data_IF_851207185837
#
_entry.id   IF_851207185837
#
_cell.length_a   1.000
_cell.length_b   1.000
_cell.length_c   1.000
_cell.angle_alpha   90.00
_cell.angle_beta   90.00
_cell.angle_gamma   90.00
#
_symmetry.space_group_name_H-M   'P 1'
#
loop_
_entity.id
_entity.type
_entity.pdbx_description
1 polymer ?
#
# COMPACT_ATOMS: atom_id res chain seq x y z
N UNK A 1 7.16 -47.53 50.38
CA UNK A 1 7.87 -46.30 50.25
C UNK A 1 7.55 -45.39 48.79
N UNK A 2 6.75 -44.42 48.31
CA UNK A 2 6.66 -44.42 46.85
C UNK A 2 7.09 -42.66 46.92
N UNK A 3 7.97 -42.37 46.48
CA UNK A 3 8.19 -41.21 46.48
C UNK A 3 8.16 -39.96 45.17
N UNK A 4 7.02 -39.71 45.53
CA UNK A 4 6.18 -38.34 44.59
C UNK A 4 7.78 -37.49 43.89
N UNK A 5 7.49 -37.47 42.21
CA UNK A 5 8.36 -35.80 42.40
C UNK A 5 7.82 -34.92 42.10
N UNK A 6 7.52 -34.45 43.35
CA UNK A 6 7.46 -32.58 43.63
C UNK A 6 8.20 -32.03 42.33
N UNK A 7 7.19 -30.92 41.73
CA UNK A 7 7.13 -29.51 41.49
C UNK A 7 8.37 -29.50 40.97
N UNK A 8 8.68 -29.46 39.57
CA UNK A 8 10.03 -29.00 38.51
C UNK A 8 9.35 -27.82 37.51
N UNK A 9 8.39 -27.14 38.58
CA UNK A 9 7.57 -26.01 37.21
C UNK A 9 8.11 -24.30 37.95
N UNK A 10 8.34 -24.21 38.85
CA UNK A 10 8.97 -23.07 39.36
C UNK A 10 9.68 -22.12 39.14
N UNK A 11 11.16 -22.62 38.22
CA UNK A 11 12.51 -22.18 38.30
C UNK A 11 12.52 -21.73 36.49
N UNK A 12 11.35 -22.27 35.61
CA UNK A 12 11.51 -21.49 33.87
C UNK A 12 11.12 -20.14 34.23
N UNK A 13 10.45 -19.29 35.51
CA UNK A 13 10.19 -17.91 35.04
C UNK A 13 11.18 -17.23 35.86
N UNK A 14 12.69 -17.55 36.50
CA UNK A 14 13.74 -16.62 36.83
C UNK A 14 14.68 -16.39 35.63
N UNK A 15 14.15 -17.00 34.67
CA UNK A 15 15.34 -17.02 33.17
C UNK A 15 14.55 -16.26 32.59
N UNK A 16 13.78 -15.64 32.08
CA UNK A 16 13.11 -14.54 31.27
C UNK A 16 13.47 -13.33 31.29
N UNK A 17 13.64 -12.78 30.41
CA UNK A 17 13.79 -11.30 30.38
C UNK A 17 12.02 -10.81 31.64
N UNK A 18 12.42 -9.70 32.04
CA UNK A 18 11.08 -9.02 33.39
C UNK A 18 10.34 -8.82 32.08
N UNK A 19 10.63 -8.14 30.80
CA UNK A 19 9.53 -7.70 29.85
C UNK A 19 8.86 -8.70 29.46
N UNK A 20 8.94 -9.98 29.12
CA UNK A 20 8.42 -10.96 28.82
C UNK A 20 7.76 -11.93 29.99
N UNK A 21 7.86 -11.49 31.25
CA UNK A 21 7.18 -11.82 32.17
C UNK A 21 5.34 -11.31 31.84
N UNK A 22 5.27 -10.19 31.01
CA UNK A 22 4.51 -9.07 31.43
C UNK A 22 3.75 -9.93 30.28
N UNK A 23 1.77 -9.97 30.49
CA UNK A 23 1.15 -10.31 29.81
C UNK A 23 1.11 -9.72 28.32
N UNK A 24 0.78 -10.23 27.39
CA UNK A 24 0.53 -9.82 26.00
C UNK A 24 0.01 -8.36 26.14
N UNK A 25 -1.23 -8.53 26.56
CA UNK A 25 -1.84 -6.87 26.91
C UNK A 25 -1.03 -5.81 27.23
N UNK A 26 -0.71 -6.32 27.99
CA UNK A 26 0.36 -5.03 28.70
C UNK A 26 2.08 -4.32 28.21
N UNK A 27 2.23 -5.44 27.02
CA UNK A 27 3.52 -5.55 26.17
C UNK A 27 2.70 -4.72 24.78
N UNK A 28 1.39 -4.90 24.56
CA UNK A 28 1.01 -4.10 23.26
C UNK A 28 0.86 -2.85 23.59
N UNK A 29 0.34 -2.35 25.55
CA UNK A 29 0.31 -0.64 25.80
C UNK A 29 1.37 -0.55 25.84
N UNK A 30 2.85 -0.92 26.28
CA UNK A 30 3.96 -0.41 25.77
C UNK A 30 4.12 -0.10 24.48
N UNK A 31 4.16 -1.14 23.47
CA UNK A 31 3.93 -1.30 21.90
C UNK A 31 2.97 -0.01 21.67
N UNK A 32 2.44 0.75 21.64
CA UNK A 32 1.18 1.89 21.68
C UNK A 32 2.27 2.82 21.43
N UNK A 33 2.93 3.01 22.92
CA UNK A 33 3.87 4.12 22.99
C UNK A 33 5.14 4.46 22.31
N UNK A 34 5.98 3.14 21.57
CA UNK A 34 6.65 3.36 20.65
C UNK A 34 6.35 3.01 19.42
N UNK A 35 5.24 3.29 18.99
CA UNK A 35 4.45 2.81 17.53
C UNK A 35 3.78 4.06 17.27
N UNK A 36 4.22 5.45 17.60
CA UNK A 36 3.62 6.46 17.44
C UNK A 36 2.35 6.52 16.49
N UNK A 37 1.28 7.56 16.07
CA UNK A 37 0.27 7.43 15.01
C UNK A 37 0.88 8.85 14.10
N UNK A 38 1.60 8.40 13.60
CA UNK A 38 2.60 9.67 12.89
C UNK A 38 1.95 8.82 11.19
N UNK A 39 1.59 9.56 10.09
CA UNK A 39 1.51 9.48 9.59
C UNK A 39 2.50 9.38 8.22
N UNK A 40 3.29 8.16 7.79
CA UNK A 40 4.56 8.43 7.07
C UNK A 40 4.20 8.30 5.59
N UNK A 41 4.44 9.28 4.61
CA UNK A 41 4.53 9.12 3.40
C UNK A 41 5.64 8.23 2.67
N UNK A 42 5.42 7.64 1.53
CA UNK A 42 5.87 6.81 1.12
C UNK A 42 7.47 6.18 1.87
N UNK A 43 6.47 5.15 2.55
CA UNK A 43 7.30 4.65 4.10
C UNK A 43 8.03 3.53 3.44
N UNK A 44 7.76 3.05 1.67
CA UNK A 44 8.58 2.42 0.94
C UNK A 44 8.20 3.08 -0.44
N UNK A 45 9.40 4.30 -0.77
CA UNK A 45 9.43 4.45 -2.24
C UNK A 45 9.23 3.52 -3.33
N UNK A 46 9.39 2.41 -3.40
CA UNK A 46 9.47 1.56 -4.41
C UNK A 46 8.61 0.87 -4.88
N UNK A 47 7.65 0.75 -3.48
CA UNK A 47 6.68 -0.30 -3.35
C UNK A 47 4.78 0.18 -4.04
N UNK A 48 4.78 0.98 -4.17
CA UNK A 48 3.45 1.85 -4.17
C UNK A 48 2.42 2.28 -3.65
N UNK A 49 2.70 2.17 -1.98
CA UNK A 49 2.19 2.58 -0.92
C UNK A 49 2.61 4.16 -0.96
N UNK A 50 1.50 4.84 -0.61
CA UNK A 50 1.58 6.46 -0.59
C UNK A 50 1.35 6.28 0.69
N UNK A 51 1.55 6.03 1.52
CA UNK A 51 1.24 6.54 2.96
C UNK A 51 0.57 5.24 3.51
N UNK A 52 1.75 5.27 5.74
CA UNK A 52 1.06 4.40 6.02
C UNK A 52 0.53 5.60 7.96
N UNK A 53 -0.30 4.65 8.50
CA UNK A 53 -0.64 5.59 9.49
C UNK A 53 -0.10 5.80 10.97
N UNK A 54 0.79 4.77 11.27
CA UNK A 54 1.88 4.78 12.12
C UNK A 54 2.92 4.84 11.33
N UNK A 55 4.26 5.33 12.70
CA UNK A 55 5.75 4.88 12.08
C UNK A 55 5.61 3.90 12.25
N UNK A 56 6.88 3.11 11.62
CA UNK A 56 7.53 2.13 11.79
C UNK A 56 8.57 1.66 12.84
N UNK A 57 8.35 0.47 12.89
CA UNK A 57 9.74 0.34 14.26
C UNK A 57 10.81 0.65 13.84
N UNK A 58 11.85 1.06 14.63
CA UNK A 58 13.13 0.87 13.85
C UNK A 58 14.19 -0.02 14.55
N UNK A 59 15.22 -0.26 13.62
CA UNK A 59 16.03 -0.80 13.72
C UNK A 59 16.39 -1.46 14.81
N UNK A 60 17.12 -0.44 15.55
CA UNK A 60 17.16 -0.97 16.93
C UNK A 60 16.26 -1.32 17.73
N UNK A 61 15.22 -0.95 17.83
CA UNK A 61 13.83 -1.11 18.09
C UNK A 61 13.79 -2.66 18.30
N UNK A 62 13.53 -3.68 17.01
CA UNK A 62 13.80 -4.51 16.10
C UNK A 62 14.73 -5.68 16.74
N UNK A 63 15.77 -4.89 16.83
CA UNK A 63 16.89 -5.68 17.44
C UNK A 63 17.08 -6.07 18.88
N UNK A 64 16.35 -5.71 19.79
CA UNK A 64 16.07 -6.03 21.29
C UNK A 64 15.95 -7.64 21.33
N UNK A 65 15.33 -8.60 20.85
CA UNK A 65 14.96 -9.72 21.15
C UNK A 65 14.08 -10.30 19.99
N UNK A 66 14.14 -11.95 19.71
CA UNK A 66 13.32 -11.60 18.90
C UNK A 66 11.98 -11.75 18.79
N UNK A 67 11.58 -12.48 20.13
CA UNK A 67 9.78 -12.66 20.11
C UNK A 67 9.65 -10.83 20.25
N UNK A 68 10.67 -9.85 20.99
CA UNK A 68 9.78 -8.76 21.10
C UNK A 68 9.52 -8.19 19.49
N UNK A 69 10.73 -8.66 18.80
CA UNK A 69 10.61 -8.37 17.35
C UNK A 69 9.69 -8.68 16.74
N UNK A 70 8.96 -9.88 16.56
CA UNK A 70 7.77 -10.55 16.16
C UNK A 70 6.66 -9.83 16.61
N UNK A 71 6.76 -9.69 17.93
CA UNK A 71 5.39 -9.11 18.48
C UNK A 71 5.17 -7.58 18.22
N UNK A 72 6.07 -6.91 17.85
CA UNK A 72 6.29 -5.57 17.97
C UNK A 72 5.55 -5.22 16.55
N UNK A 73 6.51 -6.36 15.58
CA UNK A 73 6.02 -6.11 13.30
C UNK A 73 4.23 -6.70 13.85
N UNK A 74 3.81 -7.71 14.29
CA UNK A 74 2.67 -8.36 13.83
C UNK A 74 1.69 -6.86 14.99
N UNK A 75 1.80 -6.30 16.14
CA UNK A 75 1.25 -5.56 16.63
C UNK A 75 0.94 -4.21 15.49
N UNK A 76 2.32 -4.04 15.08
CA UNK A 76 2.04 -2.53 13.82
C UNK A 76 1.35 -2.97 12.78
N UNK A 77 1.55 -4.62 12.04
CA UNK A 77 0.43 -4.63 11.10
C UNK A 77 -0.57 -4.44 11.64
N UNK A 78 -1.10 -4.67 12.99
CA UNK A 78 -2.95 -5.13 13.12
C UNK A 78 -3.06 -3.36 13.45
N UNK A 79 -2.42 -2.40 13.85
CA UNK A 79 -2.92 -1.22 14.15
C UNK A 79 -2.90 -0.40 12.82
N UNK A 80 -2.06 -0.38 11.56
CA UNK A 80 -1.61 0.34 10.64
C UNK A 80 -2.30 -0.05 10.14
N UNK A 81 -2.52 1.21 8.71
CA UNK A 81 -3.20 1.56 7.93
C UNK A 81 -2.79 1.87 6.85
N UNK A 82 -2.71 1.28 5.54
CA UNK A 82 -1.72 1.18 4.68
C UNK A 82 -2.51 1.71 3.17
N UNK A 83 -1.93 3.16 2.83
CA UNK A 83 -2.93 3.68 1.99
C UNK A 83 -2.35 3.70 0.65
N UNK A 84 -3.23 2.69 -0.29
CA UNK A 84 -3.19 3.39 -2.00
C UNK A 84 -4.37 4.29 -2.26
N UNK A 85 -3.60 5.48 -3.04
CA UNK A 85 -4.44 6.40 -3.92
C UNK A 85 -4.18 6.27 -5.53
N UNK A 86 -5.67 5.88 -6.06
CA UNK A 86 -5.85 5.81 -7.28
C UNK A 86 -5.79 6.91 -7.83
N UNK A 87 -5.32 7.66 -8.84
CA UNK A 87 -5.26 8.72 -9.73
C UNK A 87 -4.62 8.94 -10.72
N UNK A 88 -5.27 9.83 -11.68
CA UNK A 88 -4.41 9.65 -13.06
C UNK A 88 -3.12 10.57 -13.03
N UNK A 89 -3.26 11.67 -11.83
CA UNK A 89 -2.27 12.89 -12.00
C UNK A 89 -1.19 12.07 -10.84
N UNK A 90 -1.35 11.44 -9.81
CA UNK A 90 -0.24 11.41 -9.11
C UNK A 90 1.36 10.38 -9.59
N UNK A 91 2.13 10.63 -9.56
CA UNK A 91 3.79 10.33 -9.68
C UNK A 91 4.01 8.93 -9.14
N UNK A 92 2.91 8.63 -8.28
CA UNK A 92 3.18 6.63 -7.48
C UNK A 92 3.29 6.05 -8.64
N UNK A 93 2.35 5.82 -9.49
CA UNK A 93 2.27 4.97 -10.48
C UNK A 93 3.73 5.05 -11.80
N UNK A 94 4.16 6.41 -12.00
CA UNK A 94 5.38 5.79 -12.66
C UNK A 94 6.29 4.82 -11.72
N UNK A 95 6.11 5.20 -10.39
CA UNK A 95 7.44 4.27 -10.02
C UNK A 95 6.74 2.53 -9.62
N UNK A 96 5.97 2.33 -10.10
CA UNK A 96 5.46 0.66 -9.77
C UNK A 96 4.00 0.93 -10.27
N UNK A 97 3.78 1.24 -11.58
CA UNK A 97 2.61 0.90 -12.49
C UNK A 97 1.56 0.14 -12.21
N UNK A 98 2.34 -1.09 -11.76
CA UNK A 98 1.59 -2.42 -12.19
C UNK A 98 1.66 -3.07 -10.85
N UNK A 99 2.16 -2.32 -9.70
CA UNK A 99 2.22 -2.60 -8.01
C UNK A 99 3.15 -4.34 -8.03
N UNK A 100 3.99 -4.43 -9.17
CA UNK A 100 4.84 -5.74 -8.98
C UNK A 100 5.53 -5.77 -7.53
N UNK A 101 6.14 -4.65 -7.57
CA UNK A 101 7.35 -4.80 -6.38
C UNK A 101 6.41 -4.58 -4.82
N UNK A 102 4.78 -4.33 -4.87
CA UNK A 102 3.96 -4.58 -3.72
C UNK A 102 3.53 -5.90 -3.52
N UNK A 103 3.61 -6.72 -4.69
CA UNK A 103 2.93 -8.62 -5.39
C UNK A 103 4.30 -9.15 -4.86
N UNK A 104 5.54 -8.38 -4.93
CA UNK A 104 6.91 -9.08 -4.32
C UNK A 104 7.33 -8.98 -2.93
N UNK A 105 6.65 -7.53 -2.35
CA UNK A 105 6.67 -7.85 -0.94
C UNK A 105 7.08 -8.08 -0.14
N UNK A 106 7.82 -8.81 0.80
CA UNK A 106 7.23 -9.74 2.19
C UNK A 106 6.07 -8.96 2.87
N UNK A 107 6.35 -7.48 3.30
CA UNK A 107 4.98 -6.60 3.70
C UNK A 107 3.36 -7.22 2.99
N UNK A 108 3.14 -7.53 2.11
CA UNK A 108 1.96 -7.58 1.77
C UNK A 108 1.28 -8.99 2.39
N UNK A 109 1.93 -9.96 2.90
CA UNK A 109 1.58 -11.05 3.72
C UNK A 109 1.28 -10.67 4.89
N UNK A 110 2.08 -9.77 5.81
CA UNK A 110 1.63 -9.10 6.72
C UNK A 110 0.37 -8.28 7.20
N UNK A 111 0.39 -7.33 5.41
CA UNK A 111 -1.11 -6.19 5.40
C UNK A 111 -2.43 -6.59 6.26
N UNK A 112 -3.06 -6.16 6.91
CA UNK A 112 -4.36 -6.42 7.47
C UNK A 112 -5.61 -5.36 7.52
N UNK A 113 -4.97 -3.89 7.38
CA UNK A 113 -5.95 -2.85 6.85
C UNK A 113 -5.56 -2.27 5.53
N UNK A 114 -6.26 -1.91 4.59
CA UNK A 114 -5.50 -1.44 3.39
C UNK A 114 -6.88 0.23 3.58
N UNK A 115 -6.16 1.05 3.17
CA UNK A 115 -7.17 2.37 2.46
C UNK A 115 -6.98 2.63 1.42
N UNK A 116 -8.10 2.13 0.27
CA UNK A 116 -7.72 2.76 -0.80
C UNK A 116 -8.57 3.87 -1.26
N UNK A 117 -7.66 5.23 -1.61
CA UNK A 117 -8.61 6.34 -2.29
C UNK A 117 -8.77 6.26 -3.57
N UNK A 118 -9.64 6.72 -4.08
CA UNK A 118 -10.08 7.09 -5.23
C UNK A 118 -10.22 8.83 -5.34
N UNK A 119 -8.95 9.17 -6.16
CA UNK A 119 -8.94 10.87 -6.16
C UNK A 119 -9.13 11.16 -7.83
N UNK A 120 -9.82 11.70 -7.71
CA UNK A 120 -10.49 12.36 -8.77
C UNK A 120 -10.07 13.44 -9.33
N UNK A 121 -9.03 14.03 -9.81
CA UNK A 121 -8.56 15.59 -9.88
C UNK A 121 -8.93 15.77 -11.12
N UNK A 122 -9.40 17.42 -11.04
CA UNK A 122 -9.53 18.24 -12.21
C UNK A 122 -8.73 18.63 -13.47
N UNK A 123 -7.27 18.70 -12.32
CA UNK A 123 -6.09 19.03 -13.42
C UNK A 123 -5.78 18.62 -14.50
N UNK A 124 -6.18 17.08 -14.73
CA UNK A 124 -5.44 16.01 -16.08
C UNK A 124 -6.62 16.87 -16.87
N UNK A 125 -7.95 16.70 -16.32
CA UNK A 125 -9.06 17.61 -17.60
C UNK A 125 -8.95 18.59 -18.21
N UNK A 126 -8.05 19.99 -17.39
CA UNK A 126 -8.05 21.42 -17.44
C UNK A 126 -6.92 20.86 -18.89
N UNK A 127 -5.96 20.27 -18.42
CA UNK A 127 -4.72 20.19 -18.90
C UNK A 127 -4.78 19.41 -20.40
N UNK A 128 -6.04 18.84 -20.41
CA UNK A 128 -6.24 17.77 -22.05
C UNK A 128 -7.39 17.76 -21.94
N UNK A 129 -8.24 18.55 -22.35
CA UNK A 129 -9.54 18.39 -22.54
C UNK A 129 -9.93 17.32 -23.61
N UNK A 130 -9.09 16.64 -24.72
CA UNK A 130 -9.51 15.90 -25.56
C UNK A 130 -9.71 14.62 -24.70
N UNK A 131 -8.97 14.17 -23.28
CA UNK A 131 -9.09 13.36 -22.60
C UNK A 131 -10.95 13.25 -22.07
N UNK A 132 -11.39 12.73 -22.65
CA UNK A 132 -12.70 12.50 -22.02
C UNK A 132 -12.83 11.79 -20.13
N UNK A 133 -14.13 12.34 -19.96
CA UNK A 133 -14.26 11.84 -18.01
C UNK A 133 -13.93 10.33 -18.37
N UNK A 134 -14.18 9.79 -19.00
CA UNK A 134 -14.90 8.53 -19.75
C UNK A 134 -13.98 7.46 -19.50
N UNK A 135 -12.29 7.84 -20.21
CA UNK A 135 -10.99 7.48 -20.47
C UNK A 135 -10.17 7.70 -19.10
N UNK A 136 -10.59 9.27 -18.03
CA UNK A 136 -10.53 8.99 -17.16
C UNK A 136 -10.61 8.19 -16.15
N UNK A 137 -11.96 7.90 -16.18
CA UNK A 137 -12.36 6.96 -15.38
C UNK A 137 -12.22 5.59 -15.46
N UNK A 138 -11.84 5.05 -16.84
CA UNK A 138 -11.30 4.08 -16.86
C UNK A 138 -9.97 3.32 -16.41
N UNK A 139 -9.14 4.91 -16.70
CA UNK A 139 -7.50 4.60 -16.32
C UNK A 139 -7.37 4.26 -14.33
N UNK A 140 -8.06 5.16 -13.92
CA UNK A 140 -8.20 4.69 -12.69
C UNK A 140 -8.95 3.33 -12.27
N UNK A 141 -9.82 3.07 -12.79
CA UNK A 141 -10.57 1.44 -12.74
C UNK A 141 -9.60 0.03 -12.99
N UNK A 142 -8.61 0.46 -14.24
CA UNK A 142 -7.36 -0.25 -14.50
C UNK A 142 -6.79 -0.34 -13.46
N UNK A 143 -5.99 0.97 -12.45
CA UNK A 143 -5.43 0.74 -12.10
C UNK A 143 -6.13 -0.13 -10.12
N UNK A 144 -7.15 0.60 -9.99
CA UNK A 144 -7.64 -0.21 -8.94
C UNK A 144 -7.98 -1.75 -8.95
N UNK A 145 -8.67 -2.00 -10.44
CA UNK A 145 -8.39 -3.71 -11.10
C UNK A 145 -6.99 -3.89 -10.51
N UNK A 146 -6.11 -4.12 -10.85
CA UNK A 146 -4.68 -4.50 -10.81
C UNK A 146 -4.57 -4.70 -9.23
N UNK A 147 -4.87 -3.52 -8.61
CA UNK A 147 -4.48 -3.44 -7.25
C UNK A 147 -5.29 -4.28 -6.31
N UNK A 148 -6.57 -4.89 -6.76
CA UNK A 148 -7.25 -5.88 -6.17
C UNK A 148 -6.54 -7.36 -6.68
N UNK A 149 -6.41 -7.54 -7.53
CA UNK A 149 -5.48 -8.76 -7.84
C UNK A 149 -4.18 -8.73 -7.18
N UNK A 150 -3.44 -7.60 -6.77
CA UNK A 150 -2.22 -7.75 -5.69
C UNK A 150 -2.89 -8.09 -4.19
N UNK A 151 -4.19 -7.40 -4.21
CA UNK A 151 -3.79 -7.47 -2.21
C UNK A 151 -5.13 -8.51 -2.33
N UNK A 152 -5.59 -9.18 -3.23
CA UNK A 152 -5.83 -11.12 -3.60
C UNK A 152 -4.95 -11.84 -3.02
N UNK A 153 -3.82 -11.57 -3.13
CA UNK A 153 -2.30 -12.05 -2.54
C UNK A 153 -2.41 -12.25 -0.97
N UNK A 154 -2.98 -11.30 -0.38
CA UNK A 154 -2.75 -10.77 1.26
C UNK A 154 -3.53 -11.60 1.94
N UNK A 155 -2.83 -13.00 2.51
CA UNK A 155 -3.67 -13.57 3.36
C UNK A 155 -4.50 -13.13 4.64
N UNK A 156 -3.39 -12.16 5.51
CA UNK A 156 -3.58 -11.53 6.27
C UNK A 156 -4.56 -10.51 6.18
N UNK A 157 -5.31 -10.35 4.84
CA UNK A 157 -6.04 -8.71 4.75
C UNK A 157 -7.07 -8.87 5.25
N UNK A 158 -8.04 -8.48 6.05
CA UNK A 158 -9.61 -8.30 6.81
C UNK A 158 -9.70 -7.00 6.45
N UNK A 159 -9.93 -5.53 6.35
CA UNK A 159 -10.10 -4.75 6.57
C UNK A 159 -9.94 -3.83 5.38
N UNK A 160 -11.00 -3.27 4.25
CA UNK A 160 -10.79 -2.76 3.22
C UNK A 160 -11.52 -1.31 3.35
N UNK A 161 -10.43 0.16 3.43
CA UNK A 161 -11.37 1.48 4.03
C UNK A 161 -11.25 1.79 2.46
N UNK A 162 -12.55 2.75 2.20
CA UNK A 162 -12.83 2.97 0.88
C UNK A 162 -13.25 4.27 1.10
N UNK A 163 -12.59 5.39 0.37
CA UNK A 163 -12.06 7.18 0.67
C UNK A 163 -12.24 7.16 -0.82
N UNK A 164 -12.93 8.94 -0.93
CA UNK A 164 -13.50 9.13 -1.96
C UNK A 164 -13.35 10.45 -1.81
N UNK A 165 -12.46 11.26 -3.34
CA UNK A 165 -11.83 12.75 -3.23
C UNK A 165 -12.22 12.87 -4.81
N UNK A 166 -13.13 13.76 -4.69
CA UNK A 166 -13.66 14.03 -6.25
C UNK A 166 -13.46 15.71 -6.34
N UNK A 167 -12.53 16.57 -7.33
CA UNK A 167 -12.63 17.81 -7.82
C UNK A 167 -12.73 18.34 -8.94
N UNK A 168 -12.83 17.29 -9.82
CA UNK A 168 -13.09 17.53 -11.10
C UNK A 168 -14.25 18.60 -11.69
N UNK A 169 -15.56 18.72 -10.62
CA UNK A 169 -16.52 19.66 -11.08
C UNK A 169 -17.57 19.05 -12.31
N UNK A 170 -17.09 17.62 -12.71
CA UNK A 170 -18.13 17.39 -13.79
C UNK A 170 -19.22 16.77 -13.61
N UNK A 171 -19.81 16.53 -12.64
CA UNK A 171 -21.38 15.99 -12.51
C UNK A 171 -21.97 14.68 -12.83
N UNK A 172 -21.01 14.11 -13.46
CA UNK A 172 -20.64 12.26 -14.01
C UNK A 172 -20.48 11.55 -12.75
N UNK A 173 -21.29 11.37 -11.64
CA UNK A 173 -21.40 10.85 -11.39
C UNK A 173 -21.79 8.84 -10.91
N UNK A 174 -22.30 8.51 -11.85
CA UNK A 174 -22.71 7.35 -12.76
C UNK A 174 -21.75 6.74 -13.35
N UNK A 175 -21.09 7.61 -14.44
CA UNK A 175 -19.47 6.87 -14.83
C UNK A 175 -18.69 6.78 -13.44
N UNK A 176 -18.28 7.52 -13.21
CA UNK A 176 -17.78 7.48 -11.59
C UNK A 176 -17.63 6.51 -10.60
N UNK A 177 -18.97 5.94 -10.62
CA UNK A 177 -19.44 5.05 -9.79
C UNK A 177 -18.63 3.06 -9.89
N UNK A 178 -18.39 3.61 -11.74
CA UNK A 178 -18.21 2.75 -12.46
C UNK A 178 -16.59 2.37 -11.64
N UNK A 179 -16.08 2.87 -11.36
CA UNK A 179 -14.17 2.97 -10.66
C UNK A 179 -14.14 2.03 -9.73
N UNK A 180 -15.23 2.09 -9.02
CA UNK A 180 -15.65 1.15 -7.42
C UNK A 180 -15.70 -0.66 -8.15
N UNK A 181 -16.26 -0.50 -9.84
CA UNK A 181 -16.74 -1.98 -9.70
C UNK A 181 -15.38 -3.15 -9.48
N UNK A 182 -14.17 -2.72 -9.39
CA UNK A 182 -13.02 -3.77 -9.48
C UNK A 182 -13.07 -4.22 -8.23
N UNK A 183 -13.37 -3.56 -7.15
CA UNK A 183 -13.33 -4.19 -5.24
C UNK A 183 -13.83 -5.29 -5.11
N UNK A 184 -15.25 -5.73 -6.06
CA UNK A 184 -16.15 -7.18 -6.53
C UNK A 184 -14.75 -8.21 -6.24
N UNK A 185 -13.74 -8.00 -6.95
CA UNK A 185 -12.74 -8.96 -7.17
C UNK A 185 -11.91 -9.41 -5.19
N UNK A 186 -12.02 -8.36 -4.80
CA UNK A 186 -11.93 -9.09 -3.17
C UNK A 186 -12.48 -9.74 -2.54
N UNK A 187 -13.88 -9.48 -2.96
CA UNK A 187 -15.09 -10.57 -2.41
C UNK A 187 -14.84 -11.56 -2.98
N UNK A 188 -14.58 -11.84 -4.46
CA UNK A 188 -15.01 -13.12 -5.30
C UNK A 188 -14.28 -14.55 -5.28
N UNK A 189 -12.82 -14.12 -4.88
CA UNK A 189 -12.08 -14.65 -5.40
C UNK A 189 -10.93 -16.35 -4.88
N UNK A 190 -11.13 -16.95 -3.55
CA UNK A 190 -10.09 -17.47 -2.92
C UNK A 190 -11.29 -18.51 -2.38
N UNK A 191 -11.37 -19.82 -2.88
CA UNK A 191 -11.33 -21.00 -1.73
C UNK A 191 -10.98 -21.06 -0.59
N UNK A 192 -9.33 -20.13 -0.55
CA UNK A 192 -8.56 -19.56 0.62
C UNK A 192 -9.06 -18.92 1.51
N UNK A 193 -9.87 -18.16 1.01
CA UNK A 193 -10.95 -17.00 2.01
C UNK A 193 -12.05 -17.26 2.85
N UNK A 194 -12.78 -18.63 2.30
CA UNK A 194 -13.64 -19.05 2.86
C UNK A 194 -13.89 -18.40 4.83
N UNK A 195 -12.69 -18.83 5.18
CA UNK A 195 -12.93 -18.67 6.78
C UNK A 195 -12.72 -17.32 7.11
N UNK A 196 -12.44 -16.34 6.54
CA UNK A 196 -12.00 -14.67 6.89
C UNK A 196 -12.48 -13.63 6.17
N UNK A 197 -13.92 -13.55 5.88
CA UNK A 197 -14.72 -12.48 4.92
C UNK A 197 -13.89 -11.06 5.08
N UNK A 198 -13.53 -10.26 4.10
CA UNK A 198 -12.84 -8.61 4.45
C UNK A 198 -13.88 -7.77 4.50
N UNK A 199 -13.53 -7.18 5.41
CA UNK A 199 -14.82 -6.12 5.97
C UNK A 199 -14.40 -4.81 5.04
N UNK A 200 -15.55 -4.80 4.89
CA UNK A 200 -15.43 -2.92 3.91
C UNK A 200 -15.78 -2.04 4.46
N UNK A 201 -14.76 -0.89 4.92
CA UNK A 201 -15.00 0.54 5.76
C UNK A 201 -15.55 1.53 4.57
N UNK A 202 -16.49 2.26 4.59
CA UNK A 202 -16.57 3.65 4.31
C UNK A 202 -15.65 4.99 5.09
N UNK A 203 -14.39 5.09 4.15
CA UNK A 203 -13.49 5.84 4.53
C UNK A 203 -14.13 7.59 4.72
N UNK A 204 -12.90 8.39 3.88
CA UNK A 204 -13.31 10.14 3.83
C UNK A 204 -14.11 9.85 2.59
N UNK A 205 -14.97 10.70 2.19
CA UNK A 205 -16.00 11.15 1.29
C UNK A 205 -15.68 12.40 0.88
N UNK A 206 -15.13 13.15 -0.25
CA UNK A 206 -15.16 14.46 -0.05
C UNK A 206 -15.55 14.53 -1.96
N UNK A 207 -16.83 14.91 -1.78
CA UNK A 207 -17.35 15.76 -3.35
C UNK A 207 -17.86 16.80 -3.50
N UNK A 208 -18.40 16.65 -4.85
CA UNK A 208 -19.49 17.94 -5.46
C UNK A 208 -20.74 18.01 -4.51
N UNK A 209 -21.36 18.99 -4.17
CA UNK A 209 -22.85 18.86 -3.79
C UNK A 209 -23.66 17.88 -4.12
N UNK A 210 -23.32 17.51 -5.24
CA UNK A 210 -24.50 16.58 -5.78
C UNK A 210 -24.01 15.34 -5.32
N UNK A 211 -22.78 14.75 -4.94
CA UNK A 211 -22.13 13.40 -4.52
C UNK A 211 -22.71 13.30 -2.76
N UNK A 212 -23.55 12.88 -2.72
CA UNK A 212 -24.50 12.51 -1.61
C UNK A 212 -23.61 11.50 -0.98
N UNK A 213 -23.04 11.09 0.50
CA UNK A 213 -22.79 10.34 1.19
C UNK A 213 -23.81 8.68 0.51
N UNK A 214 -24.73 9.06 0.67
CA UNK A 214 -25.81 8.08 0.51
C UNK A 214 -25.85 7.14 -0.75
N UNK A 215 -25.47 8.17 -1.83
CA UNK A 215 -25.05 7.73 -3.23
C UNK A 215 -23.64 6.63 -3.50
N UNK A 216 -22.72 7.50 -2.52
CA UNK A 216 -21.57 6.37 -2.65
C UNK A 216 -22.03 5.25 -1.92
N UNK A 217 -22.40 5.54 -0.59
CA UNK A 217 -22.83 3.79 0.09
C UNK A 217 -23.35 2.98 -0.66
N UNK A 218 -25.03 3.49 -1.43
CA UNK A 218 -25.18 2.52 -2.89
C UNK A 218 -24.44 2.06 -3.69
N UNK A 219 -23.64 3.14 -4.56
CA UNK A 219 -23.03 2.41 -5.67
C UNK A 219 -21.72 1.08 -4.96
N UNK A 220 -21.46 1.45 -3.65
CA UNK A 220 -20.11 0.36 -3.19
C UNK A 220 -21.11 -0.85 -2.26
N UNK A 221 -22.46 -1.25 -2.48
CA UNK A 221 -23.63 -1.58 -1.96
C UNK A 221 -23.80 -2.48 -3.38
N UNK A 222 -24.20 -1.75 -4.31
CA UNK A 222 -24.15 -2.74 -5.50
C UNK A 222 -23.34 -3.42 -5.98
N UNK A 223 -21.74 -2.90 -6.06
CA UNK A 223 -20.33 -3.42 -6.29
C UNK A 223 -20.24 -4.47 -5.76
N UNK A 224 -20.23 -4.20 -4.36
CA UNK A 224 -19.75 -5.78 -3.65
C UNK A 224 -21.08 -6.40 -3.19
N UNK A 225 -22.22 -6.60 -3.15
CA UNK A 225 -23.43 -7.56 -3.14
C UNK A 225 -23.85 -7.08 -1.60
N UNK A 226 -25.19 -7.88 -1.90
CA UNK A 226 -26.24 -7.52 -0.07
C UNK A 226 -25.73 -8.19 1.00
N UNK A 227 -24.84 -9.42 0.71
CA UNK A 227 -24.32 -10.73 1.71
C UNK A 227 -23.36 -10.13 2.80
N UNK A 228 -22.28 -8.70 2.00
CA UNK A 228 -21.27 -8.06 2.58
C UNK A 228 -21.27 -7.29 4.13
N UNK A 229 -20.74 -7.50 4.80
CA UNK A 229 -20.47 -6.08 5.91
C UNK A 229 -19.52 -4.92 5.41
N UNK A 230 -20.71 -3.92 4.59
CA UNK A 230 -20.14 -2.87 5.03
C UNK A 230 -20.39 -1.84 6.29
N UNK A 231 -19.42 -1.75 6.78
CA UNK A 231 -19.59 -1.18 7.80
C UNK A 231 -20.04 0.74 7.21
N UNK A 232 -20.65 1.11 7.81
CA UNK A 232 -21.17 2.78 7.25
C UNK A 232 -20.02 3.48 8.01
N UNK A 233 -19.43 3.17 9.07
CA UNK A 233 -18.55 3.81 9.65
C UNK A 233 -18.66 5.17 10.11
N UNK A 234 -18.59 5.52 11.38
CA UNK A 234 -18.65 7.01 12.36
C UNK A 234 -17.58 7.79 11.30
N UNK A 235 -17.77 8.61 11.05
CA UNK A 235 -16.43 9.96 10.62
C UNK A 235 -14.98 9.40 11.18
N UNK A 236 -14.44 8.70 10.54
CA UNK A 236 -12.34 8.59 11.02
C UNK A 236 -12.33 9.79 11.75
N UNK A 237 -11.81 9.03 12.56
CA UNK A 237 -10.71 9.47 13.94
C UNK A 237 -10.09 10.80 13.31
N UNK A 238 -10.61 11.71 13.37
CA UNK A 238 -10.46 13.34 12.87
C UNK A 238 -8.97 13.62 13.53
N UNK A 239 -7.54 13.09 12.68
CA UNK A 239 -6.88 13.52 12.56
C UNK A 239 -6.62 14.60 11.51
N UNK A 240 -7.07 15.82 11.65
CA UNK A 240 -6.72 17.08 11.32
C UNK A 240 -5.24 17.04 9.79
N UNK A 241 -4.55 16.25 10.21
CA UNK A 241 -3.29 16.00 9.81
C UNK A 241 -3.68 15.33 8.19
N UNK A 242 -4.59 14.54 7.84
CA UNK A 242 -5.15 13.83 7.24
C UNK A 242 -5.49 14.66 6.12
N UNK A 243 -6.61 15.65 6.42
CA UNK A 243 -7.46 16.35 5.29
C UNK A 243 -6.36 17.64 4.73
N UNK A 244 -4.91 17.58 5.69
CA UNK A 244 -4.43 18.82 4.81
C UNK A 244 -3.20 18.34 3.90
N UNK A 245 -2.94 16.98 4.06
CA UNK A 245 -2.13 16.51 3.08
C UNK A 245 -1.83 15.63 1.75
N UNK A 246 -3.37 15.70 1.79
CA UNK A 246 -3.64 14.79 0.53
C UNK A 246 -3.17 15.64 -0.41
N UNK A 247 -3.33 17.10 -0.15
CA UNK A 247 -2.97 18.78 -1.27
C UNK A 247 -1.56 18.42 -1.24
N UNK A 248 -0.94 17.99 -0.26
CA UNK A 248 0.53 18.39 -0.46
C UNK A 248 1.49 17.94 -1.53
N UNK A 249 1.80 17.60 -2.39
CA UNK A 249 2.18 16.85 -3.34
C UNK A 249 2.15 16.68 -4.74
N UNK A 250 1.46 18.11 -5.65
CA UNK A 250 2.23 18.49 -7.04
C UNK A 250 3.35 19.04 -6.02
N UNK A 251 4.86 18.30 -7.31
CA UNK A 251 5.97 18.72 -6.49
C UNK A 251 5.94 20.47 -8.09
N UNK A 252 5.08 20.31 -8.25
CA UNK A 252 5.11 21.77 -9.40
C UNK A 252 4.21 22.76 -8.11
N UNK A 253 3.33 22.65 -7.98
CA UNK A 253 3.06 24.11 -6.53
C UNK A 253 3.84 23.62 -5.37
N UNK A 254 4.38 22.99 -5.37
CA UNK A 254 5.75 23.17 -4.43
C UNK A 254 6.84 24.30 -4.86
N UNK A 255 7.01 23.95 -6.06
CA UNK A 255 8.17 24.62 -7.08
C UNK A 255 7.71 26.28 -7.06
N UNK A 256 6.21 26.41 -7.36
CA UNK A 256 5.48 27.75 -7.78
C UNK A 256 5.22 28.40 -6.48
N UNK A 257 5.02 27.60 -5.47
CA UNK A 257 5.37 28.28 -3.84
C UNK A 257 6.66 29.06 -3.16
N UNK A 258 7.95 27.85 -3.94
CA UNK A 258 9.07 28.39 -3.65
C UNK A 258 9.56 29.14 -4.38
N UNK A 259 9.28 29.69 -6.13
CA UNK A 259 9.59 30.72 -6.58
C UNK A 259 9.07 31.83 -6.46
N UNK A 260 7.94 31.97 -5.46
CA UNK A 260 7.09 32.97 -4.95
C UNK A 260 7.82 33.58 -3.90
N UNK A 261 8.81 32.95 -2.93
CA UNK A 261 9.22 33.31 -1.32
C UNK A 261 10.90 33.44 -1.67
N UNK A 262 11.34 34.92 -2.02
CA UNK A 262 13.11 35.10 -1.89
C UNK A 262 13.42 34.83 -0.40
N UNK A 263 13.78 34.30 -0.10
CA UNK A 263 14.50 34.02 1.38
C UNK A 263 14.53 32.82 2.12
N UNK A 264 13.72 31.64 1.98
CA UNK A 264 13.89 30.36 2.51
C UNK A 264 15.35 29.13 2.14
N UNK A 265 15.93 29.11 2.80
CA UNK A 265 17.03 28.28 2.97
C UNK A 265 16.38 26.70 2.81
N UNK A 266 17.01 25.43 1.97
CA UNK A 266 16.65 24.49 2.18
C UNK A 266 16.69 23.72 3.16
N UNK A 267 15.75 23.22 4.00
CA UNK A 267 16.26 22.10 5.31
C UNK A 267 16.28 20.74 4.48
N UNK A 268 17.48 20.42 4.77
CA UNK A 268 17.84 18.66 4.05
C UNK A 268 17.01 17.95 4.73
N UNK A 269 16.44 17.37 3.95
CA UNK A 269 15.36 16.23 3.83
C UNK A 269 16.35 14.91 4.16
N UNK A 270 16.16 14.11 5.10
CA UNK A 270 16.97 12.93 5.70
C UNK A 270 16.17 12.10 5.06
N UNK A 271 16.70 10.93 4.32
CA UNK A 271 16.48 9.78 3.70
C UNK A 271 16.13 8.41 4.88
N UNK A 272 14.93 8.48 4.92
CA UNK A 272 14.66 7.34 5.62
C UNK A 272 14.48 6.03 4.87
N UNK A 273 15.82 5.33 4.86
CA UNK A 273 16.12 4.23 4.04
C UNK A 273 15.72 2.94 4.93
N UNK A 274 14.92 2.43 4.76
CA UNK A 274 14.21 1.14 4.88
C UNK A 274 14.67 -0.01 4.35
N UNK A 275 15.79 -0.78 5.21
CA UNK A 275 16.74 -1.82 4.63
C UNK A 275 16.46 -2.75 6.18
N UNK A 276 14.91 -3.33 6.09
CA UNK A 276 14.32 -4.66 6.59
C UNK A 276 14.09 -5.73 6.45
N UNK A 277 15.00 -6.22 5.75
CA UNK A 277 14.80 -8.15 5.00
C UNK A 277 16.49 -8.77 5.89
N UNK A 278 16.32 -9.70 6.38
CA UNK A 278 17.37 -9.95 6.79
C UNK A 278 18.38 -10.19 5.45
N UNK A 279 19.78 -10.05 5.98
CA UNK A 279 21.06 -10.12 4.65
C UNK A 279 20.51 -11.39 3.76
N UNK A 280 20.26 -11.72 2.65
CA UNK A 280 20.81 -12.91 1.47
C UNK A 280 21.97 -12.66 1.70
N UNK A 281 22.75 -13.74 2.09
CA UNK A 281 24.18 -14.14 1.89
C UNK A 281 24.63 -13.92 0.00
N UNK A 282 25.55 -12.89 0.23
CA UNK A 282 26.29 -12.55 -0.84
C UNK A 282 26.53 -13.92 -1.83
N UNK A 283 25.76 -13.62 -3.14
CA UNK A 283 26.14 -14.46 -4.17
C UNK A 283 27.56 -14.15 -5.15
N UNK A 284 28.38 -14.76 -5.23
CA UNK A 284 29.83 -14.70 -6.02
C UNK A 284 29.51 -13.74 -6.96
N UNK A 285 30.62 -13.07 -7.26
CA UNK A 285 30.70 -12.66 -8.31
C UNK A 285 30.76 -13.51 -9.80
N UNK A 286 29.85 -13.14 -10.62
CA UNK A 286 29.88 -13.65 -12.36
C UNK A 286 31.06 -12.94 -12.50
N UNK A 287 32.07 -13.59 -13.09
CA UNK A 287 33.29 -13.07 -14.19
C UNK A 287 32.95 -12.59 -15.17
N UNK A 288 33.26 -11.46 -15.95
CA UNK A 288 32.58 -11.09 -17.39
C UNK A 288 33.74 -11.93 -18.45
N UNK A 289 33.08 -12.80 -19.03
CA UNK A 289 33.66 -13.26 -20.46
C UNK A 289 33.88 -12.50 -21.30
N UNK A 290 35.19 -12.37 -21.25
CA UNK A 290 35.64 -11.69 -22.99
C UNK A 290 35.05 -12.31 -24.02
N UNK A 291 34.48 -11.73 -25.22
CA UNK A 291 34.09 -12.10 -26.50
C UNK A 291 35.16 -12.11 -27.00
N UNK A 292 35.36 -13.21 -27.62
CA UNK A 292 36.74 -13.36 -28.38
C UNK A 292 35.90 -13.87 -29.64
N UNK A 293 36.37 -12.35 -30.49
CA UNK A 293 36.21 -12.41 -31.97
C UNK A 293 36.82 -13.78 -32.32
N UNK A 294 36.07 -14.33 -33.52
CA UNK A 294 36.44 -15.48 -34.57
C UNK A 294 36.00 -14.86 -35.74
N UNK A 295 36.99 -14.24 -36.55
CA UNK A 295 36.79 -14.00 -38.21
C UNK A 295 36.85 -15.82 -38.57
N UNK A 296 36.18 -16.40 -39.54
CA UNK A 296 36.25 -17.20 -40.51
C UNK A 296 35.47 -16.82 -41.28
N UNK A 297 35.84 -17.23 -42.76
CA UNK A 297 35.58 -16.24 -44.19
C UNK A 297 34.99 -17.94 -44.80
N UNK A 298 34.42 -17.52 -46.19
CA UNK A 298 34.30 -17.52 -47.49
C UNK A 298 32.83 -19.32 -47.63
N UNK A 299 32.69 -19.50 -48.70
CA UNK A 299 32.11 -18.36 -49.45
C UNK A 299 30.62 -18.54 -50.18
N UNK A 300 29.58 -18.25 -51.24
CA UNK A 300 28.69 -18.32 -51.88
C UNK A 300 28.45 -19.56 -52.82
N UNK A 301 27.81 -20.04 -52.93
CA UNK A 301 27.17 -20.42 -54.23
C UNK A 301 26.17 -20.00 -55.01
N UNK A 302 26.93 -20.27 -56.54
CA UNK A 302 26.15 -19.22 -57.37
C UNK A 302 24.98 -19.88 -57.49
N UNK A 303 23.58 -19.05 -57.45
CA UNK A 303 22.24 -19.52 -58.18
C UNK A 303 22.44 -17.98 -59.50
N UNK A 304 21.93 -19.38 -61.11
CA UNK A 304 22.21 -18.13 -62.07
C UNK A 304 20.33 -18.19 -62.23
N UNK A 305 20.18 -16.99 -63.05
CA UNK A 305 18.87 -16.52 -63.47
C UNK A 305 18.73 -17.27 -64.93
N UNK A 306 17.54 -17.29 -65.37
CA UNK A 306 16.47 -16.96 -65.98
C UNK A 306 15.53 -18.06 -66.32
N UNK A 307 14.34 -16.98 -66.03
CA UNK A 307 13.41 -17.09 -67.31
C UNK A 307 12.72 -17.94 -68.49
N UNK A 308 12.05 -18.19 -68.24
CA UNK A 308 10.49 -18.21 -69.13
C UNK A 308 9.08 -19.00 -67.91
#
# INVERSE_FOLDING_TARGET
>A
MASSPSTSRRDSHRTLAPILRLPLELRQAIYSYLLPAENVSHPLPSVGITSVSNRPPSSSLLNIYPTLTDEILDYFYQISTWKLVFSHAFNFFRVDPELRRLEQSPSLASIRKVEVVFFCDILLLQNYPSFGIESFCEEIRRRASRACDVLNQAPKLRTVVVSWCDSTQTGNWPEKAKILTPLKKLNCDGMARRDRPVTFKIGKINGQEDLKREDFVAALRDVLGPDQQLDAGSEGTDDPSSSLRMLAFDVRQERHRLSSNPGSIPVAVGRSGWKGAPPLMEAPLEEEEEEKDVEDSDPLPDVSSSSN
#
